data_IF_714220079311
#
_entry.id   IF_714220079311
#
_cell.length_a   1.000
_cell.length_b   1.000
_cell.length_c   1.000
_cell.angle_alpha   90.00
_cell.angle_beta   90.00
_cell.angle_gamma   90.00
#
_symmetry.space_group_name_H-M   'P 1'
#
loop_
_entity.id
_entity.type
_entity.pdbx_description
1 polymer ?
#
# COMPACT_ATOMS: atom_id res chain seq x y z
N UNK A 1 -10.33 -23.16 -8.26
CA UNK A 1 -10.15 -22.96 -7.22
C UNK A 1 -9.72 -21.80 -6.76
N UNK A 2 -10.70 -20.87 -6.18
CA UNK A 2 -10.32 -19.72 -5.33
C UNK A 2 -9.68 -19.99 -4.29
N UNK A 3 -8.10 -19.21 -4.68
CA UNK A 3 -7.74 -18.86 -3.14
C UNK A 3 -7.69 -17.92 -1.99
N UNK A 4 -8.51 -17.84 -1.28
CA UNK A 4 -8.63 -17.34 -0.45
C UNK A 4 -7.32 -16.22 0.52
N UNK A 5 -7.55 -15.09 -0.03
CA UNK A 5 -6.27 -14.28 0.60
C UNK A 5 -6.17 -14.60 1.58
N UNK A 6 -5.66 -15.30 2.42
CA UNK A 6 -5.26 -15.56 4.08
C UNK A 6 -4.47 -14.55 4.31
N UNK A 7 -3.92 -13.55 3.73
CA UNK A 7 -2.57 -12.95 4.10
C UNK A 7 -2.49 -11.57 3.98
N UNK A 8 -1.81 -10.42 3.99
CA UNK A 8 -1.38 -9.26 3.36
C UNK A 8 -1.35 -9.18 1.61
N UNK A 9 -2.35 -8.81 1.30
CA UNK A 9 -1.88 -8.93 -0.86
C UNK A 9 -0.23 -7.68 -0.81
N UNK A 10 0.13 -6.80 0.05
CA UNK A 10 0.95 -6.04 -0.72
C UNK A 10 2.07 -6.79 -0.07
N UNK A 11 2.09 -7.16 1.15
CA UNK A 11 3.28 -8.00 1.80
C UNK A 11 3.62 -9.41 1.02
N UNK A 12 2.53 -9.79 0.90
CA UNK A 12 2.94 -11.28 0.69
C UNK A 12 2.88 -11.78 -0.46
N UNK A 13 2.46 -10.33 -1.68
CA UNK A 13 2.18 -10.76 -2.78
C UNK A 13 3.01 -10.13 -3.97
N UNK A 14 2.93 -8.42 -3.81
CA UNK A 14 3.04 -7.14 -4.13
C UNK A 14 4.31 -6.80 -4.16
N UNK A 15 5.41 -6.84 -2.88
CA UNK A 15 6.26 -6.15 -2.52
C UNK A 15 7.40 -6.98 -2.74
N UNK A 16 6.86 -8.69 -2.62
CA UNK A 16 8.21 -9.53 -2.73
C UNK A 16 8.21 -9.94 -4.26
N UNK A 17 7.25 -9.76 -5.13
CA UNK A 17 7.05 -9.86 -6.63
C UNK A 17 7.74 -9.10 -7.75
N UNK A 18 7.52 -7.52 -6.65
CA UNK A 18 8.85 -6.58 -7.61
C UNK A 18 10.13 -6.31 -6.64
N UNK A 19 10.24 -6.94 -5.58
CA UNK A 19 11.47 -7.21 -4.48
C UNK A 19 11.87 -5.78 -4.26
N UNK A 20 10.42 -5.15 -4.00
CA UNK A 20 10.93 -3.14 -3.41
C UNK A 20 10.11 -3.46 -2.61
N UNK A 21 10.51 -2.40 -1.11
CA UNK A 21 9.69 -1.99 -0.53
C UNK A 21 8.79 -0.90 -1.03
N UNK A 22 7.67 -0.96 -0.61
CA UNK A 22 6.19 -0.24 -0.70
C UNK A 22 5.68 0.74 0.49
N UNK A 23 5.09 1.90 -0.26
CA UNK A 23 4.46 2.70 1.11
C UNK A 23 2.81 2.20 0.17
N UNK A 24 1.92 1.66 1.17
CA UNK A 24 0.27 1.42 0.78
C UNK A 24 -0.53 2.86 1.38
N UNK A 25 -1.39 3.59 0.49
CA UNK A 25 -2.36 3.95 0.84
C UNK A 25 -3.69 3.12 1.13
N UNK A 26 -4.00 3.27 2.21
CA UNK A 26 -5.53 2.60 2.14
C UNK A 26 -6.39 2.86 3.26
N UNK A 27 -7.70 3.29 3.00
CA UNK A 27 -8.93 3.75 4.03
C UNK A 27 -8.59 2.74 5.41
N UNK A 28 -8.56 3.66 6.13
CA UNK A 28 -8.42 3.14 7.79
C UNK A 28 -9.65 3.44 8.50
N UNK A 29 -10.55 3.84 8.14
CA UNK A 29 -11.75 4.24 9.30
C UNK A 29 -12.54 3.69 8.85
N UNK A 30 -12.63 2.17 8.66
CA UNK A 30 -13.38 0.90 8.72
C UNK A 30 -13.62 0.17 10.63
N UNK A 31 -14.26 -0.28 10.51
CA UNK A 31 -14.36 -0.96 12.23
C UNK A 31 -13.59 -2.32 12.43
N UNK A 32 -12.67 -2.65 11.05
CA UNK A 32 -11.31 -3.53 11.33
C UNK A 32 -10.45 -3.53 11.51
N UNK A 33 -10.09 -3.80 12.37
CA UNK A 33 -8.15 -3.91 12.84
C UNK A 33 -7.22 -3.73 11.17
N UNK A 34 -6.91 -2.77 11.51
CA UNK A 34 -5.96 -2.63 10.21
C UNK A 34 -4.43 -3.42 10.75
N UNK A 35 -4.14 -3.91 9.02
CA UNK A 35 -2.55 -4.58 9.38
C UNK A 35 -1.11 -4.15 10.32
N UNK A 36 -1.06 -2.36 9.77
CA UNK A 36 -0.19 -2.10 9.86
C UNK A 36 0.92 -2.46 9.25
N UNK A 37 2.06 -1.08 9.37
CA UNK A 37 3.40 -1.27 8.74
C UNK A 37 4.57 -3.06 9.06
N UNK A 38 3.88 -3.48 7.82
CA UNK A 38 4.90 -5.12 7.89
C UNK A 38 6.38 -4.43 7.52
N UNK A 39 7.40 -5.00 8.24
CA UNK A 39 8.66 -5.12 8.23
C UNK A 39 8.88 -6.36 8.03
N UNK A 40 9.69 -7.05 7.16
CA UNK A 40 10.54 -8.26 6.91
C UNK A 40 11.70 -8.21 6.82
N UNK A 41 12.03 -9.62 6.54
CA UNK A 41 13.44 -9.81 6.19
C UNK A 41 13.82 -8.73 5.19
N UNK A 42 13.71 -8.75 3.74
CA UNK A 42 13.86 -8.03 2.44
C UNK A 42 12.83 -7.38 2.12
N UNK A 43 11.82 -7.17 2.51
CA UNK A 43 11.15 -5.93 1.93
C UNK A 43 10.11 -5.74 2.86
N UNK A 44 9.92 -4.45 3.04
CA UNK A 44 9.40 -3.73 3.75
C UNK A 44 7.67 -3.13 3.02
N UNK A 45 6.42 -3.22 3.85
CA UNK A 45 5.39 -2.21 3.29
C UNK A 45 4.60 -1.64 4.52
N UNK A 46 5.21 -0.41 3.89
CA UNK A 46 4.90 0.45 5.01
C UNK A 46 3.10 1.33 5.04
N UNK A 47 2.28 1.90 6.06
CA UNK A 47 1.47 2.36 5.82
C UNK A 47 1.26 3.88 5.72
N UNK A 48 1.01 4.48 4.78
CA UNK A 48 0.56 5.85 4.40
C UNK A 48 0.19 5.99 5.49
N UNK A 49 0.05 7.44 6.28
CA UNK A 49 -0.43 7.87 7.61
C UNK A 49 -1.35 9.53 6.84
N UNK A 50 -0.83 10.13 6.31
CA UNK A 50 -1.10 11.44 5.11
C UNK A 50 -1.12 11.25 3.96
N UNK A 51 -1.44 11.57 2.83
CA UNK A 51 -2.11 11.92 1.57
C UNK A 51 -1.62 13.38 1.31
N UNK A 52 -0.64 13.79 0.08
CA UNK A 52 -0.42 15.15 0.15
C UNK A 52 -0.99 15.10 -1.48
N UNK A 53 -1.99 15.65 -1.94
CA UNK A 53 -2.27 15.71 -3.22
C UNK A 53 -2.10 17.70 -3.30
N UNK A 54 -1.30 18.15 -4.54
CA UNK A 54 -1.35 19.59 -4.50
C UNK A 54 -1.66 20.51 -3.36
N UNK A 55 -2.47 20.73 -2.88
CA UNK A 55 -2.71 22.09 -1.71
C UNK A 55 -3.75 21.00 -0.71
N UNK A 56 -3.96 19.92 -1.10
CA UNK A 56 -4.82 19.26 -0.14
C UNK A 56 -3.86 18.24 0.65
N UNK A 57 -3.85 18.50 2.19
CA UNK A 57 -3.47 17.42 3.01
C UNK A 57 -4.45 16.57 3.35
N UNK A 58 -4.27 15.42 3.91
CA UNK A 58 -5.73 14.20 4.79
C UNK A 58 -4.99 13.23 5.09
N UNK A 59 -5.81 12.84 6.16
CA UNK A 59 -5.38 11.46 6.82
C UNK A 59 -6.13 10.51 5.97
N UNK A 60 -5.12 9.46 5.80
CA UNK A 60 -5.75 8.18 5.54
C UNK A 60 -7.28 7.10 5.79
N UNK A 61 -7.80 7.99 6.97
CA UNK A 61 -8.96 7.80 7.44
C UNK A 61 -10.15 8.32 6.62
N UNK A 62 -9.88 9.39 6.19
CA UNK A 62 -11.14 10.25 4.83
C UNK A 62 -10.75 9.44 3.26
N UNK A 63 -9.81 9.14 3.02
CA UNK A 63 -9.34 8.40 1.52
C UNK A 63 -9.59 6.90 1.30
N UNK A 64 -11.08 6.76 0.56
CA UNK A 64 -11.47 5.31 -0.02
C UNK A 64 -10.69 4.84 -1.01
N UNK A 65 -9.51 5.82 -1.30
CA UNK A 65 -8.48 4.96 -2.25
C UNK A 65 -8.05 3.96 -1.72
N UNK A 66 -7.18 2.82 -2.57
CA UNK A 66 -6.38 1.88 -2.49
C UNK A 66 -4.92 1.74 -2.94
N UNK A 67 -3.69 2.57 -3.05
CA UNK A 67 -2.76 2.38 -3.50
C UNK A 67 -1.54 2.13 -3.21
N UNK A 68 -0.37 1.59 -4.00
CA UNK A 68 0.68 1.52 -3.37
C UNK A 68 1.53 2.06 -4.21
N UNK A 69 3.02 2.43 -3.94
CA UNK A 69 3.91 2.95 -4.74
C UNK A 69 5.09 2.42 -4.23
N UNK A 70 6.13 1.98 -4.92
CA UNK A 70 7.58 1.76 -4.76
C UNK A 70 8.45 2.65 -4.39
N UNK A 71 9.58 2.41 -3.06
CA UNK A 71 10.07 3.12 -2.39
C UNK A 71 11.22 3.58 -2.85
N UNK A 72 11.73 2.53 -3.95
CA UNK A 72 13.51 2.86 -4.38
C UNK A 72 13.13 3.16 -5.95
N UNK A 73 14.19 3.58 -6.52
CA UNK A 73 13.96 4.21 -7.64
C UNK A 73 14.15 3.44 -8.57
N UNK A 74 14.82 2.39 -8.67
CA UNK A 74 15.09 1.23 -9.38
C UNK A 74 13.72 0.53 -9.59
N UNK A 75 12.77 0.54 -9.14
CA UNK A 75 11.42 -0.05 -9.28
C UNK A 75 10.48 0.74 -9.77
N UNK A 76 10.15 1.56 -10.83
CA UNK A 76 9.02 2.72 -10.60
C UNK A 76 7.34 2.09 -10.76
N UNK A 77 7.21 1.57 -9.74
CA UNK A 77 6.02 0.65 -9.11
C UNK A 77 5.13 1.25 -9.04
N UNK A 78 3.74 1.85 -9.68
CA UNK A 78 2.57 2.14 -8.96
C UNK A 78 1.32 0.70 -8.58
N UNK A 79 0.92 0.81 -8.32
CA UNK A 79 -0.35 0.04 -8.05
C UNK A 79 -1.54 0.33 -7.65
N UNK A 80 -2.85 0.30 -8.48
CA UNK A 80 -3.86 0.33 -7.70
C UNK A 80 -5.14 -0.88 -6.98
N UNK A 81 -5.01 -1.15 -5.92
CA UNK A 81 -5.85 -1.97 -5.10
C UNK A 81 -7.55 -1.88 -5.02
N UNK A 82 -7.94 -3.30 -4.81
CA UNK A 82 -9.65 -3.59 -4.90
C UNK A 82 -9.54 -3.81 -3.42
N UNK A 83 -8.68 -4.10 -2.59
CA UNK A 83 -9.22 -4.26 -0.99
C UNK A 83 -8.76 -3.04 -0.04
N UNK A 84 -8.82 -2.60 1.10
CA UNK A 84 -8.94 -2.03 2.32
C UNK A 84 -7.74 -2.93 2.92
N UNK A 85 -6.25 -2.63 3.29
CA UNK A 85 -5.13 -3.39 4.34
C UNK A 85 -5.81 -3.12 5.79
N UNK A 86 -6.32 -4.02 5.81
CA UNK A 86 -7.13 -5.16 7.24
C UNK A 86 -7.17 -5.80 7.05
N UNK A 87 -7.33 -6.81 8.10
CA UNK A 87 -7.31 -8.14 9.04
C UNK A 87 -8.64 -8.35 8.20
N UNK A 88 -9.79 -7.84 8.45
CA UNK A 88 -11.05 -8.67 8.08
C UNK A 88 -11.16 -8.91 6.37
N UNK A 89 -10.27 -8.39 5.49
CA UNK A 89 -10.31 -8.52 4.11
C UNK A 89 -9.49 -9.77 3.87
N UNK A 90 -9.05 -10.06 4.67
CA UNK A 90 -8.05 -11.23 4.62
C UNK A 90 -8.56 -12.81 3.87
N UNK A 91 -10.91 -12.24 4.01
CA UNK A 91 -11.26 -13.52 3.51
C UNK A 91 -12.25 -13.38 2.45
N UNK A 92 -11.92 -12.00 1.82
CA UNK A 92 -12.30 -11.38 0.58
C UNK A 92 -11.64 -11.66 -0.57
N UNK A 93 -12.17 -11.78 -1.47
CA UNK A 93 -11.23 -11.81 -2.60
C UNK A 93 -10.99 -10.55 -3.34
N UNK A 94 -9.52 -10.18 -3.65
CA UNK A 94 -9.53 -8.90 -3.98
C UNK A 94 -8.38 -8.68 -5.25
N UNK A 95 -7.26 -7.81 -5.15
CA UNK A 95 -6.28 -7.97 -6.46
C UNK A 95 -5.83 -6.11 -6.28
N UNK A 96 -4.76 -6.31 -7.16
CA UNK A 96 -4.31 -4.78 -7.23
C UNK A 96 -3.81 -4.95 -8.86
N UNK A 97 -3.89 -3.75 -9.70
CA UNK A 97 -3.00 -3.69 -10.79
C UNK A 97 -2.14 -2.72 -10.71
N UNK A 98 -0.98 -3.54 -10.88
CA UNK A 98 0.31 -2.87 -10.89
C UNK A 98 0.81 -2.68 -12.70
N UNK A 99 1.56 -1.18 -12.32
CA UNK A 99 2.36 -0.82 -14.10
C UNK A 99 3.73 -0.19 -13.44
N UNK A 100 4.67 -0.43 -14.10
CA UNK A 100 6.04 0.30 -14.10
C UNK A 100 5.88 1.49 -15.07
N UNK A 101 5.39 2.85 -14.55
CA UNK A 101 5.51 3.64 -15.03
C UNK A 101 5.74 4.87 -14.63
N UNK A 102 6.93 5.48 -14.63
CA UNK A 102 7.66 6.63 -13.64
C UNK A 102 6.81 8.13 -13.51
N UNK A 103 6.22 8.61 -14.33
CA UNK A 103 5.31 9.17 -13.95
C UNK A 103 4.12 8.91 -12.90
N UNK A 104 3.49 8.11 -13.23
CA UNK A 104 2.85 8.02 -12.35
C UNK A 104 3.02 7.52 -10.95
N UNK A 105 4.19 6.55 -11.07
CA UNK A 105 4.85 6.04 -9.94
C UNK A 105 5.38 7.90 -9.08
N UNK A 106 6.33 8.87 -9.61
CA UNK A 106 6.42 9.82 -9.24
C UNK A 106 5.55 11.11 -8.57
N UNK A 107 4.27 10.68 -9.67
CA UNK A 107 3.16 11.50 -8.80
C UNK A 107 2.48 10.99 -7.66
N UNK A 108 2.48 9.67 -7.81
CA UNK A 108 1.80 8.76 -6.22
C UNK A 108 3.41 8.88 -4.91
N UNK A 109 4.11 8.68 -5.35
CA UNK A 109 5.47 8.51 -4.26
C UNK A 109 5.33 10.45 -3.95
N UNK A 110 5.16 11.12 -4.57
CA UNK A 110 5.02 12.57 -3.90
C UNK A 110 4.05 13.11 -3.57
N UNK A 111 3.28 12.48 -3.60
CA UNK A 111 1.69 12.22 -2.37
C UNK A 111 1.79 11.39 -1.16
N UNK A 112 3.07 10.25 -0.94
CA UNK A 112 3.35 9.95 0.70
C UNK A 112 3.63 11.10 1.50
N UNK A 113 2.91 11.71 2.00
CA UNK A 113 3.46 13.00 3.02
C UNK A 113 3.88 12.18 4.31
N UNK A 114 3.13 11.50 5.23
CA UNK A 114 3.75 10.58 6.04
C UNK A 114 3.47 9.45 6.10
N UNK A 115 4.21 8.70 6.50
CA UNK A 115 4.05 6.51 6.44
C UNK A 115 5.00 6.55 7.97
N UNK A 116 4.31 5.36 8.33
CA UNK A 116 4.86 4.55 9.47
C UNK A 116 5.75 3.55 9.19
N UNK A 117 6.75 4.13 9.70
CA UNK A 117 8.80 3.57 9.45
C UNK A 117 8.56 2.49 9.89
N UNK A 118 9.43 1.42 9.50
CA UNK A 118 10.27 0.69 10.74
C UNK A 118 10.85 1.16 12.10
N UNK A 119 10.25 0.77 13.03
CA UNK A 119 11.35 1.37 13.68
C UNK A 119 12.68 0.52 14.40
N UNK A 120 13.60 1.07 14.91
CA UNK A 120 15.02 0.84 14.87
C UNK A 120 15.09 1.12 16.45
#
# INVERSE_FOLDING_TARGET
>A
MGRSQSSDLWYGLIAPFYATNMAVESWRNGAAKDVGTTCGINENVYDVDKVKVLNAEFDNSLDHSKWGVSMQKNASIACVGGINRQYSQYKRGGGAVCIDNIRLWNTLLNSVDEYTGCGF
#
